data_IF_638875252358
#
_entry.id   IF_638875252358
#
_cell.length_a   1.000
_cell.length_b   1.000
_cell.length_c   1.000
_cell.angle_alpha   90.00
_cell.angle_beta   90.00
_cell.angle_gamma   90.00
#
_symmetry.space_group_name_H-M   'P 1'
#
loop_
_entity.id
_entity.type
_entity.pdbx_description
1 polymer ?
#
# COMPACT_ATOMS: atom_id res chain seq x y z
N UNK A 1 18.41 17.76 27.41
CA UNK A 1 16.85 17.92 27.63
C UNK A 1 16.12 17.92 25.83
N UNK A 2 15.77 17.41 25.31
CA UNK A 2 15.66 17.46 24.26
C UNK A 2 14.48 18.32 23.45
N UNK A 3 14.56 19.35 23.41
CA UNK A 3 13.55 19.98 22.56
C UNK A 3 12.53 20.02 21.91
N UNK A 4 11.29 19.19 21.90
CA UNK A 4 9.69 18.95 21.18
C UNK A 4 9.89 20.05 20.19
N UNK A 5 9.99 19.94 19.04
CA UNK A 5 9.37 21.45 18.14
C UNK A 5 7.66 20.83 17.51
N UNK A 6 7.19 21.66 18.24
CA UNK A 6 6.18 21.89 17.75
C UNK A 6 5.57 23.06 16.63
N UNK A 7 6.40 22.40 15.88
CA UNK A 7 6.40 22.94 14.05
C UNK A 7 5.95 21.96 13.22
N UNK A 8 5.02 22.89 12.47
CA UNK A 8 4.39 21.57 11.69
C UNK A 8 4.70 22.45 9.96
N UNK A 9 5.31 20.98 9.43
CA UNK A 9 5.83 21.34 7.95
C UNK A 9 5.07 21.03 6.77
N UNK A 10 4.94 21.06 5.84
CA UNK A 10 4.39 20.28 4.89
C UNK A 10 5.58 19.11 4.43
N UNK A 11 4.78 17.73 4.87
CA UNK A 11 6.02 16.43 4.33
C UNK A 11 4.83 15.48 3.30
N UNK A 12 5.81 14.65 2.24
CA UNK A 12 5.38 13.79 1.64
C UNK A 12 5.64 12.74 2.55
N UNK A 13 4.62 11.63 2.12
CA UNK A 13 5.05 9.84 2.46
C UNK A 13 4.87 9.21 1.47
N UNK A 14 5.73 8.96 0.90
CA UNK A 14 5.30 7.70 -0.19
C UNK A 14 4.98 6.43 0.56
N UNK A 15 3.85 5.52 0.32
CA UNK A 15 3.44 4.09 0.72
C UNK A 15 3.83 3.12 -0.37
N UNK A 16 4.03 1.81 0.48
CA UNK A 16 3.93 0.60 -0.14
C UNK A 16 2.81 0.41 -1.19
N UNK A 17 3.72 -1.24 -1.80
CA UNK A 17 2.42 -1.47 -2.29
C UNK A 17 1.33 -2.20 -1.49
N UNK A 18 0.14 -1.37 -0.99
CA UNK A 18 -0.91 -1.66 -0.31
C UNK A 18 -2.21 -1.36 -0.95
N UNK A 19 -3.15 -1.75 -0.66
CA UNK A 19 -4.39 -1.04 -0.51
C UNK A 19 -5.20 -0.55 -1.45
N UNK A 20 -5.40 -1.32 -2.80
CA UNK A 20 -5.43 -0.23 -3.71
C UNK A 20 -4.26 -0.33 -4.63
N UNK A 21 -3.13 0.03 -4.36
CA UNK A 21 -1.84 -0.12 -4.99
C UNK A 21 -1.67 1.05 -4.47
N UNK A 22 -0.02 1.61 -4.71
CA UNK A 22 0.72 2.43 -4.43
C UNK A 22 0.58 4.22 -4.15
N UNK A 23 0.48 4.73 -3.18
CA UNK A 23 0.37 6.06 -3.35
C UNK A 23 1.18 7.27 -2.74
N UNK A 24 1.26 8.02 -2.54
CA UNK A 24 1.91 9.36 -2.05
C UNK A 24 0.74 10.30 -1.43
N UNK A 25 1.19 10.53 0.06
CA UNK A 25 0.04 10.77 0.94
C UNK A 25 1.09 12.74 1.06
N UNK A 26 -0.08 13.70 1.51
CA UNK A 26 0.89 15.18 1.66
C UNK A 26 0.30 15.37 3.12
N UNK A 27 0.78 15.64 4.30
CA UNK A 27 0.40 15.93 5.66
C UNK A 27 1.05 17.33 5.65
N UNK A 28 0.45 18.39 6.61
CA UNK A 28 0.89 19.07 7.24
C UNK A 28 1.09 19.20 8.68
N UNK A 29 2.33 18.77 8.88
CA UNK A 29 2.05 18.28 10.43
C UNK A 29 3.82 18.18 11.07
N UNK A 30 3.85 17.79 12.11
CA UNK A 30 5.49 17.88 12.28
C UNK A 30 6.13 16.56 12.19
N UNK A 31 5.64 15.23 11.85
CA UNK A 31 6.04 14.38 10.99
C UNK A 31 5.19 13.99 9.69
N UNK A 32 5.94 13.50 8.75
CA UNK A 32 5.29 12.97 7.62
C UNK A 32 4.12 11.67 7.97
N UNK A 33 3.81 11.61 8.97
CA UNK A 33 2.67 11.07 9.00
C UNK A 33 1.36 11.90 9.91
N UNK A 34 -0.40 11.62 10.04
CA UNK A 34 -0.91 11.90 10.71
C UNK A 34 -1.12 13.40 10.87
N UNK A 35 -1.14 14.31 10.09
CA UNK A 35 -1.70 15.61 10.13
C UNK A 35 -3.25 16.42 9.98
N UNK A 36 -2.93 17.23 10.68
CA UNK A 36 -4.14 17.28 11.17
C UNK A 36 -5.27 18.51 9.97
N UNK A 37 -6.14 17.43 9.93
CA UNK A 37 -7.27 17.60 9.29
C UNK A 37 -7.73 18.85 8.57
N UNK A 38 -7.38 19.70 9.42
CA UNK A 38 -8.14 21.15 9.59
C UNK A 38 -7.38 22.29 8.77
N UNK A 39 -5.99 21.73 8.04
CA UNK A 39 -4.87 22.28 7.71
C UNK A 39 -5.05 21.73 6.46
N UNK A 40 -5.99 20.72 5.32
CA UNK A 40 -6.17 20.19 4.58
C UNK A 40 -6.30 20.91 3.52
N UNK A 41 -7.89 22.33 3.46
CA UNK A 41 -8.40 23.37 2.95
C UNK A 41 -6.67 24.19 2.18
N UNK A 42 -6.11 24.07 3.34
CA UNK A 42 -4.81 25.51 2.85
C UNK A 42 -3.81 24.78 2.28
N UNK A 43 -3.98 23.87 1.78
CA UNK A 43 -2.54 22.90 1.42
C UNK A 43 -3.24 21.92 0.09
N UNK A 44 -4.53 22.01 -0.17
CA UNK A 44 -5.39 21.76 -1.22
C UNK A 44 -4.93 22.11 -2.96
N UNK A 45 -3.74 23.39 -2.90
CA UNK A 45 -3.90 23.88 -3.91
C UNK A 45 -1.84 23.32 -4.48
N UNK A 46 -1.67 22.25 -3.52
CA UNK A 46 0.21 21.80 -3.12
C UNK A 46 0.05 21.03 -4.80
N UNK A 47 0.73 20.76 -5.36
CA UNK A 47 1.15 20.18 -6.86
C UNK A 47 2.54 19.21 -6.47
N UNK A 48 2.36 17.89 -6.89
CA UNK A 48 3.69 17.01 -6.74
C UNK A 48 4.28 16.85 -8.39
N UNK A 49 5.88 16.61 -8.27
CA UNK A 49 6.04 15.94 -9.49
C UNK A 49 6.74 14.64 -9.43
N UNK A 50 6.95 13.53 -9.91
CA UNK A 50 7.29 12.50 -9.86
C UNK A 50 8.54 12.58 -10.71
N UNK A 51 9.78 11.90 -10.22
CA UNK A 51 10.74 11.26 -10.67
C UNK A 51 10.89 10.04 -10.45
N UNK A 52 11.29 9.46 -11.73
CA UNK A 52 11.24 7.73 -11.79
C UNK A 52 12.44 7.82 -12.99
N UNK A 53 13.03 8.74 -14.02
CA UNK A 53 13.72 8.85 -14.67
C UNK A 53 14.94 10.49 -14.67
N UNK A 54 15.97 10.12 -14.58
CA UNK A 54 16.73 11.19 -14.73
C UNK A 54 16.49 12.30 -15.09
N UNK A 55 16.08 13.05 -14.80
CA UNK A 55 15.74 14.82 -15.54
C UNK A 55 14.23 14.81 -16.14
N UNK A 56 13.23 13.51 -15.80
CA UNK A 56 12.47 13.59 -16.44
C UNK A 56 10.67 13.68 -15.28
N UNK A 57 10.72 15.10 -15.24
CA UNK A 57 9.82 15.40 -14.03
C UNK A 57 8.09 14.74 -14.45
N UNK A 58 7.56 14.52 -13.64
CA UNK A 58 6.11 13.85 -13.95
C UNK A 58 5.19 14.76 -13.06
N UNK A 59 4.07 15.56 -13.55
CA UNK A 59 3.35 16.35 -12.78
C UNK A 59 2.19 15.22 -12.28
N UNK A 60 1.50 15.12 -11.07
CA UNK A 60 1.10 14.26 -10.58
C UNK A 60 -0.43 14.37 -10.26
N UNK A 61 -1.43 13.77 -10.14
CA UNK A 61 -3.16 14.75 -9.74
C UNK A 61 -3.25 14.16 -8.48
N UNK A 62 -3.07 15.44 -7.88
CA UNK A 62 -3.22 15.24 -6.23
C UNK A 62 -4.91 15.46 -5.96
N UNK A 63 -5.64 14.57 -5.33
CA UNK A 63 -6.97 14.54 -4.90
C UNK A 63 -6.50 15.03 -3.23
N UNK A 64 -7.96 16.18 -2.97
CA UNK A 64 -8.13 16.22 -1.79
C UNK A 64 -8.68 15.04 -1.02
N UNK A 65 -8.43 14.44 0.18
CA UNK A 65 -9.20 13.75 0.93
C UNK A 65 -9.50 14.68 2.10
N UNK A 66 -10.18 13.73 3.19
CA UNK A 66 -10.49 14.64 4.90
C UNK A 66 -9.73 14.87 5.02
N UNK A 67 -8.41 14.06 5.77
CA UNK A 67 -7.17 14.27 6.64
C UNK A 67 -6.32 14.46 5.85
N UNK A 68 -6.18 14.62 4.27
CA UNK A 68 -4.54 14.30 4.00
C UNK A 68 -4.81 14.76 2.13
N UNK A 69 -4.03 15.18 1.31
CA UNK A 69 -3.72 14.56 0.01
C UNK A 69 -2.96 13.81 -0.62
N UNK A 70 -3.58 12.96 -1.42
CA UNK A 70 -3.04 12.03 -2.17
C UNK A 70 -2.99 12.25 -3.61
N UNK A 71 -2.08 11.21 -4.01
CA UNK A 71 -1.69 10.90 -5.50
C UNK A 71 -1.45 9.59 -5.57
N UNK A 72 -1.66 8.76 -6.76
CA UNK A 72 -1.24 7.41 -7.33
C UNK A 72 0.07 7.36 -7.73
N UNK A 73 1.37 6.23 -7.03
CA UNK A 73 2.35 6.13 -7.62
C UNK A 73 2.00 4.21 -8.53
N UNK A 74 3.08 4.53 -9.22
CA UNK A 74 3.42 3.18 -10.11
C UNK A 74 4.18 2.37 -8.70
N UNK A 75 3.74 0.76 -8.93
CA UNK A 75 3.99 0.22 -8.55
C UNK A 75 5.96 -0.31 -8.55
N UNK A 76 6.72 -0.41 -7.48
CA UNK A 76 7.71 -1.15 -7.23
C UNK A 76 8.75 -0.69 -7.72
N UNK A 77 9.12 0.67 -8.43
CA UNK A 77 9.87 2.02 -8.59
C UNK A 77 10.50 2.35 -7.63
N UNK A 78 11.52 2.70 -8.20
CA UNK A 78 11.95 4.12 -7.29
C UNK A 78 11.83 4.51 -7.64
N UNK A 79 11.23 6.02 -7.44
CA UNK A 79 10.81 7.35 -6.81
C UNK A 79 11.34 8.42 -5.91
N UNK A 80 11.82 9.85 -6.84
CA UNK A 80 11.48 10.88 -5.95
C UNK A 80 10.65 11.95 -6.31
N UNK A 81 9.90 12.38 -5.46
CA UNK A 81 9.00 13.10 -5.42
C UNK A 81 9.03 14.17 -5.14
N UNK A 82 8.89 15.78 -5.96
CA UNK A 82 9.03 16.93 -4.89
C UNK A 82 7.80 17.57 -5.42
N UNK A 83 7.35 18.46 -4.51
CA UNK A 83 6.02 19.65 -4.12
C UNK A 83 6.12 21.11 -4.44
N UNK A 84 5.51 22.04 -4.53
CA UNK A 84 5.70 23.53 -3.79
C UNK A 84 4.16 23.65 -3.28
N UNK A 85 3.95 24.37 -2.76
CA UNK A 85 2.98 24.91 -1.95
C UNK A 85 2.90 26.09 -1.08
N UNK A 86 2.61 27.31 -1.68
CA UNK A 86 2.20 28.40 -1.10
C UNK A 86 1.91 28.56 -0.38
N UNK A 87 1.79 28.76 1.28
CA UNK A 87 0.65 28.90 2.42
C UNK A 87 -0.28 30.21 2.08
N UNK A 88 0.67 31.03 2.32
CA UNK A 88 0.29 32.50 1.90
C UNK A 88 0.98 33.62 2.87
N UNK A 89 -0.07 34.65 3.83
CA UNK A 89 0.94 35.25 4.61
C UNK A 89 0.31 35.46 5.88
N UNK A 90 1.31 35.02 6.27
CA UNK A 90 1.15 34.89 7.96
C UNK A 90 1.69 36.43 8.83
N UNK A 91 0.91 36.95 9.59
CA UNK A 91 2.01 37.40 11.06
C UNK A 91 1.82 36.68 11.95
N UNK A 92 3.53 37.01 12.19
CA UNK A 92 3.58 36.72 14.17
C UNK A 92 4.87 38.04 14.49
N UNK A 93 5.78 37.79 13.88
CA UNK A 93 6.47 39.08 14.91
C UNK A 93 6.16 40.48 13.17
N UNK A 94 7.00 39.53 12.37
CA UNK A 94 6.43 40.10 10.78
C UNK A 94 5.48 39.87 10.03
N UNK A 95 5.26 40.50 9.34
CA UNK A 95 4.24 40.06 7.76
C UNK A 95 5.22 38.97 7.31
N UNK A 96 4.99 38.06 6.72
CA UNK A 96 6.22 36.86 5.47
C UNK A 96 5.22 35.93 4.87
N UNK A 97 5.89 35.96 3.84
CA UNK A 97 5.24 34.97 2.97
C UNK A 97 5.33 33.48 3.10
N UNK A 98 5.04 32.42 3.44
CA UNK A 98 5.53 31.28 3.78
C UNK A 98 5.12 30.45 2.42
N UNK A 99 6.18 29.60 1.96
CA UNK A 99 6.18 28.44 0.89
C UNK A 99 6.89 27.68 1.26
N UNK A 100 6.58 26.46 1.04
CA UNK A 100 6.60 24.96 1.14
C UNK A 100 6.90 23.88 -0.17
N UNK A 101 8.72 23.68 0.02
CA UNK A 101 8.93 22.79 -1.11
C UNK A 101 8.99 21.18 -0.61
N UNK A 102 8.17 20.36 -0.31
CA UNK A 102 8.56 19.26 0.58
C UNK A 102 8.72 18.18 -0.63
N UNK A 103 9.88 17.41 -0.55
CA UNK A 103 10.25 16.38 -1.11
C UNK A 103 10.15 14.81 -0.35
N UNK A 104 9.91 13.78 -0.99
CA UNK A 104 10.43 12.38 -0.73
C UNK A 104 11.26 11.48 -1.49
N UNK A 105 12.49 10.41 -0.82
CA UNK A 105 12.68 9.50 -1.91
C UNK A 105 12.13 7.87 -1.57
N UNK A 106 11.95 7.05 -1.97
CA UNK A 106 11.80 5.92 -2.05
C UNK A 106 12.36 5.10 -3.10
N UNK A 107 13.30 3.33 -2.69
CA UNK A 107 13.38 2.61 -3.58
C UNK A 107 14.91 2.39 -3.39
N UNK A 108 15.50 1.91 -4.54
CA UNK A 108 17.14 1.42 -4.78
C UNK A 108 18.57 3.38 -4.93
N UNK A 109 19.45 2.64 -3.91
CA UNK A 109 20.21 3.91 -3.85
C UNK A 109 21.06 4.13 -4.94
N UNK A 110 21.57 3.06 -5.41
CA UNK A 110 22.17 3.55 -6.79
C UNK A 110 21.18 4.07 -8.23
N UNK A 111 19.96 3.82 -7.94
CA UNK A 111 18.54 4.46 -8.67
C UNK A 111 18.81 5.56 -8.44
N UNK A 112 18.54 6.08 -7.15
CA UNK A 112 17.79 7.56 -6.35
C UNK A 112 19.12 8.29 -6.33
N UNK A 113 20.52 7.85 -6.42
CA UNK A 113 21.71 8.84 -6.99
C UNK A 113 21.94 9.16 -8.15
N UNK A 114 21.53 8.35 -8.87
CA UNK A 114 21.17 8.82 -10.81
C UNK A 114 20.24 9.87 -10.96
N UNK A 115 18.98 10.25 -9.74
CA UNK A 115 18.24 11.17 -10.11
C UNK A 115 18.88 12.52 -10.19
N UNK A 116 17.96 13.30 -10.65
CA UNK A 116 18.24 14.96 -10.86
C UNK A 116 17.49 15.69 -9.74
N UNK A 117 17.96 16.80 -9.37
CA UNK A 117 16.98 18.09 -8.36
C UNK A 117 16.30 18.26 -9.60
N UNK A 118 14.54 19.09 -8.98
CA UNK A 118 13.90 19.68 -9.76
C UNK A 118 15.02 21.10 -10.43
N UNK A 119 15.00 21.77 -11.54
CA UNK A 119 15.41 22.64 -11.69
C UNK A 119 14.75 24.19 -11.35
N UNK A 120 15.18 25.02 -11.19
CA UNK A 120 14.12 26.46 -10.51
C UNK A 120 13.81 26.20 -9.28
N UNK A 121 13.66 25.28 -7.92
CA UNK A 121 13.31 25.65 -6.99
C UNK A 121 13.94 26.16 -5.97
N UNK A 122 13.42 27.42 -5.54
CA UNK A 122 13.42 28.40 -4.62
C UNK A 122 13.92 28.18 -3.37
N UNK A 123 14.21 26.97 -3.32
CA UNK A 123 15.01 25.79 -1.74
C UNK A 123 14.33 24.29 -2.02
N UNK A 124 15.41 23.73 -2.08
CA UNK A 124 15.12 22.40 -2.11
C UNK A 124 15.99 20.96 -1.32
N UNK A 125 16.14 20.31 -0.85
CA UNK A 125 16.68 19.49 -0.29
C UNK A 125 16.84 18.06 -1.01
N UNK A 126 17.75 17.70 -1.04
CA UNK A 126 17.86 16.53 -2.18
C UNK A 126 19.17 15.62 -1.06
N UNK A 127 19.14 14.16 -1.64
CA UNK A 127 19.65 13.31 -1.03
C UNK A 127 20.70 12.23 -1.85
N UNK A 128 22.01 12.15 -1.83
CA UNK A 128 22.49 10.97 -2.13
C UNK A 128 22.75 9.92 -0.79
N UNK A 129 22.58 8.75 -1.24
CA UNK A 129 21.96 7.94 -0.65
C UNK A 129 23.35 6.65 -0.48
N UNK A 130 24.03 6.36 0.87
CA UNK A 130 25.29 5.69 0.79
C UNK A 130 24.08 4.46 1.53
N UNK A 131 25.08 2.90 1.74
CA UNK A 131 24.36 2.13 2.66
C UNK A 131 24.21 2.62 4.17
N UNK A 132 25.17 2.81 4.67
CA UNK A 132 25.13 3.68 6.22
C UNK A 132 25.00 4.72 6.66
N UNK A 133 24.81 5.93 5.57
CA UNK A 133 24.93 7.14 5.41
C UNK A 133 24.11 7.86 4.52
N UNK A 134 23.12 8.89 4.84
CA UNK A 134 22.54 10.14 3.31
C UNK A 134 23.49 11.30 3.93
N UNK A 135 23.92 11.47 2.16
CA UNK A 135 24.54 12.92 2.07
C UNK A 135 23.44 13.76 1.54
N UNK A 136 22.78 14.82 2.57
CA UNK A 136 21.57 15.80 2.65
C UNK A 136 22.77 17.15 1.74
N UNK A 137 22.02 17.28 0.52
CA UNK A 137 22.28 18.73 -0.40
C UNK A 137 21.41 19.98 -0.19
N UNK A 138 21.49 20.87 0.43
CA UNK A 138 20.55 22.17 0.12
C UNK A 138 20.66 22.70 -0.61
N UNK A 139 19.63 23.46 -1.47
CA UNK A 139 19.81 23.51 -3.50
C UNK A 139 19.04 24.98 -3.00
N UNK A 140 19.04 26.08 -3.87
CA UNK A 140 18.72 27.22 -3.79
C UNK A 140 18.69 27.04 -5.46
N UNK A 141 17.75 27.32 -6.10
CA UNK A 141 17.58 27.26 -7.69
C UNK A 141 18.48 26.70 -8.62
N UNK A 142 18.32 25.43 -7.92
CA UNK A 142 19.46 24.70 -8.40
C UNK A 142 21.20 24.42 -7.79
N UNK A 143 20.94 25.42 -7.23
CA UNK A 143 23.00 25.82 -6.88
C UNK A 143 22.72 25.54 -5.21
N UNK A 144 24.57 24.61 -4.43
CA UNK A 144 24.56 24.55 -3.31
C UNK A 144 24.33 25.91 -2.81
N UNK A 145 23.52 26.03 -1.10
CA UNK A 145 23.65 27.01 0.14
C UNK A 145 24.31 26.43 0.71
N UNK A 146 25.46 26.67 1.23
CA UNK A 146 26.64 27.24 2.40
C UNK A 146 25.79 27.17 3.27
N UNK A 147 26.23 26.70 4.36
CA UNK A 147 25.86 27.12 6.02
C UNK A 147 24.60 26.68 6.38
N UNK A 148 23.84 26.17 5.18
CA UNK A 148 22.21 25.90 5.52
C UNK A 148 22.34 24.68 6.94
N UNK A 149 21.17 25.28 8.01
CA UNK A 149 21.27 24.11 8.87
C UNK A 149 20.00 23.16 8.14
N UNK A 150 19.83 21.94 8.65
CA UNK A 150 19.15 21.09 8.40
C UNK A 150 18.99 20.64 10.09
N UNK A 151 17.50 20.29 10.63
CA UNK A 151 17.09 19.55 11.37
C UNK A 151 16.47 18.05 10.82
N UNK A 152 17.03 17.21 11.35
CA UNK A 152 16.44 15.84 11.34
C UNK A 152 15.17 15.52 12.38
N UNK A 153 14.30 14.78 12.13
CA UNK A 153 13.43 14.04 13.23
C UNK A 153 12.96 12.95 12.70
N UNK A 154 13.02 12.13 13.44
CA UNK A 154 12.80 10.37 13.63
C UNK A 154 11.46 10.35 13.65
N UNK A 155 11.04 9.21 14.19
CA UNK A 155 9.57 8.83 14.38
C UNK A 155 9.34 9.03 15.94
N UNK A 156 9.94 8.90 16.78
CA UNK A 156 10.08 10.07 18.41
C UNK A 156 10.18 10.96 18.30
N UNK A 157 10.37 11.99 17.76
CA UNK A 157 10.66 13.70 17.27
C UNK A 157 11.67 13.87 18.21
N UNK A 158 12.95 13.20 18.25
CA UNK A 158 14.39 13.36 18.03
C UNK A 158 14.74 14.18 17.34
N UNK A 159 15.41 15.25 17.51
CA UNK A 159 16.22 16.06 16.34
C UNK A 159 17.46 16.04 16.40
N UNK A 160 18.17 16.22 15.43
CA UNK A 160 19.66 16.95 15.11
C UNK A 160 19.82 17.86 14.38
N UNK A 161 20.75 18.04 14.46
CA UNK A 161 20.66 19.31 13.68
C UNK A 161 22.61 19.48 13.21
N UNK A 162 22.04 19.82 11.96
CA UNK A 162 23.31 19.43 10.79
C UNK A 162 23.90 20.92 10.06
N UNK A 163 24.89 21.00 10.36
CA UNK A 163 25.64 22.58 9.06
C UNK A 163 26.05 21.95 8.11
N UNK A 164 25.47 22.38 7.17
CA UNK A 164 26.22 22.84 5.74
C UNK A 164 27.54 23.11 5.49
N UNK A 165 27.97 22.32 4.36
CA UNK A 165 29.67 22.73 4.16
C UNK A 165 29.57 23.56 3.25
N UNK A 166 31.05 23.67 2.42
CA UNK A 166 30.73 24.72 1.60
C UNK A 166 30.56 24.54 0.17
N UNK A 167 29.92 23.24 -0.14
CA UNK A 167 28.94 22.52 -1.08
C UNK A 167 27.25 22.69 -0.51
N UNK A 168 27.08 22.84 0.06
CA UNK A 168 25.55 22.84 1.15
C UNK A 168 25.61 21.57 1.14
N UNK A 169 26.01 21.14 1.79
CA UNK A 169 26.23 19.45 1.92
C UNK A 169 26.76 19.22 3.65
N UNK A 170 25.24 18.54 4.20
CA UNK A 170 25.78 17.37 5.39
C UNK A 170 25.55 16.03 5.25
N UNK A 171 26.48 15.52 6.17
CA UNK A 171 26.58 14.36 6.55
C UNK A 171 25.62 13.58 7.57
N UNK A 172 24.07 12.60 7.27
CA UNK A 172 23.23 12.64 8.57
C UNK A 172 23.58 10.60 8.42
N UNK A 173 23.57 10.41 9.77
CA UNK A 173 23.85 8.88 10.23
C UNK A 173 22.64 8.44 10.75
N UNK A 174 21.08 7.86 10.33
CA UNK A 174 20.14 7.14 10.76
C UNK A 174 20.58 6.56 11.50
N UNK A 175 20.22 6.18 12.80
CA UNK A 175 20.89 5.67 13.95
C UNK A 175 19.90 4.14 14.15
N UNK A 176 18.37 4.37 14.04
CA UNK A 176 17.70 3.12 13.78
C UNK A 176 16.57 2.69 12.42
N UNK A 177 16.36 1.39 12.36
CA UNK A 177 15.19 1.67 11.07
C UNK A 177 14.34 2.30 11.85
N UNK A 178 13.94 3.49 10.78
CA UNK A 178 12.62 4.43 10.99
C UNK A 178 12.18 5.35 10.17
N UNK A 179 11.25 5.66 9.95
CA UNK A 179 11.09 7.09 9.24
C UNK A 179 11.64 8.34 9.10
N UNK A 180 12.14 9.29 8.77
CA UNK A 180 13.28 10.08 8.93
C UNK A 180 12.46 11.33 8.15
N UNK A 181 12.33 12.20 8.99
CA UNK A 181 12.21 13.97 8.03
C UNK A 181 13.17 14.65 7.84
N UNK A 182 13.64 15.60 7.11
CA UNK A 182 14.71 16.70 7.29
C UNK A 182 14.00 17.77 7.06
N UNK A 183 14.33 19.09 7.79
CA UNK A 183 14.15 19.73 6.62
C UNK A 183 15.53 21.29 7.24
N UNK A 184 14.70 22.21 6.10
CA UNK A 184 16.02 23.24 6.23
C UNK A 184 14.87 24.39 5.88
N UNK A 185 15.60 25.84 6.08
CA UNK A 185 14.47 27.13 6.19
C UNK A 185 15.78 28.28 5.65
N UNK A 186 14.92 29.03 4.97
CA UNK A 186 15.40 30.60 4.21
C UNK A 186 14.92 31.48 4.80
N UNK A 187 15.20 32.54 4.79
CA UNK A 187 14.59 33.84 5.25
C UNK A 187 14.92 34.69 4.11
N UNK A 188 14.08 35.16 3.44
CA UNK A 188 14.59 35.88 2.23
C UNK A 188 13.82 37.40 3.03
N UNK A 189 14.42 38.78 3.29
CA UNK A 189 14.17 40.07 2.80
C UNK A 189 13.23 40.70 2.03
N UNK A 190 12.59 41.31 1.68
CA UNK A 190 11.82 41.88 0.68
C UNK A 190 10.28 41.86 0.93
N UNK A 191 10.10 42.98 0.24
CA UNK A 191 8.85 44.06 0.39
C UNK A 191 7.83 43.10 -0.40
N UNK A 192 6.51 42.64 -0.42
CA UNK A 192 5.74 41.81 -1.56
C UNK A 192 3.95 41.78 -0.84
N UNK A 193 3.57 41.52 -2.25
CA UNK A 193 1.76 41.31 -1.92
C UNK A 193 1.94 40.05 -2.44
N UNK A 194 0.88 39.26 -1.72
CA UNK A 194 0.49 38.28 -1.79
C UNK A 194 -0.77 37.51 -1.64
N UNK A 195 -2.09 37.69 -2.59
CA UNK A 195 -3.84 36.99 -1.92
C UNK A 195 -4.26 38.45 -1.23
N UNK A 196 -3.95 39.40 -1.91
CA UNK A 196 -4.23 41.07 -1.75
C UNK A 196 -3.42 41.26 0.12
N UNK A 197 -2.26 40.46 0.67
CA UNK A 197 -1.68 41.04 1.63
C UNK A 197 -0.44 41.18 1.48
N UNK A 198 0.35 42.05 2.29
CA UNK A 198 1.70 42.73 2.49
C UNK A 198 2.78 41.91 3.38
N UNK A 199 3.69 41.78 3.01
CA UNK A 199 4.56 40.92 3.09
C UNK A 199 6.09 42.04 3.35
N UNK A 200 6.88 41.50 4.37
CA UNK A 200 8.38 42.13 4.39
C UNK A 200 9.39 41.13 4.33
N UNK A 201 9.21 39.91 4.06
CA UNK A 201 9.87 38.67 3.99
C UNK A 201 9.70 37.52 3.54
N UNK A 202 9.71 36.66 2.58
CA UNK A 202 9.92 35.29 2.65
C UNK A 202 10.53 34.22 3.72
N UNK A 203 9.53 33.58 3.77
CA UNK A 203 10.09 32.06 4.51
C UNK A 203 10.03 31.14 3.68
N UNK A 204 11.26 30.23 3.13
CA UNK A 204 11.23 28.68 1.89
C UNK A 204 11.39 27.80 3.43
N UNK A 205 10.63 26.88 3.32
CA UNK A 205 10.96 25.39 4.48
C UNK A 205 11.09 24.70 2.58
N UNK A 206 12.23 23.40 3.10
CA UNK A 206 12.19 22.53 1.85
C UNK A 206 12.06 21.48 2.97
N UNK A 207 11.16 20.36 2.73
CA UNK A 207 11.99 18.81 3.25
C UNK A 207 11.79 17.93 2.64
N UNK A 208 12.74 16.87 3.16
CA UNK A 208 12.94 15.47 2.87
C UNK A 208 12.37 14.62 3.58
N UNK A 209 11.74 13.98 3.24
CA UNK A 209 10.74 12.42 4.07
C UNK A 209 11.28 11.30 3.68
N UNK A 210 11.85 10.18 4.18
CA UNK A 210 12.06 8.71 3.64
C UNK A 210 12.32 7.86 4.69
N UNK A 211 12.11 6.34 4.20
CA UNK A 211 12.72 5.32 4.85
C UNK A 211 13.90 5.29 5.56
N UNK A 212 14.66 4.65 6.38
CA UNK A 212 15.61 3.93 6.97
C UNK A 212 15.68 2.48 7.07
N UNK A 213 16.56 1.74 6.57
CA UNK A 213 17.30 1.74 5.34
C UNK A 213 16.29 2.16 4.19
N UNK A 214 16.56 2.62 3.28
CA UNK A 214 15.75 2.87 1.91
C UNK A 214 15.47 1.43 1.35
N UNK A 215 16.41 0.48 0.99
CA UNK A 215 15.84 -0.82 0.84
C UNK A 215 16.75 -1.77 2.09
N UNK A 216 15.03 -2.12 2.61
CA UNK A 216 15.27 -3.24 3.67
C UNK A 216 15.94 -4.70 3.39
N UNK A 217 16.92 -4.68 4.70
CA UNK A 217 17.39 -6.26 3.96
C UNK A 217 16.62 -6.63 5.17
N UNK A 218 16.73 -8.48 4.57
CA UNK A 218 16.57 -9.48 5.17
C UNK A 218 14.81 -9.19 5.86
N UNK A 219 13.87 -10.30 6.44
CA UNK A 219 12.90 -10.51 6.91
C UNK A 219 12.69 -10.08 8.53
N UNK A 220 11.50 -9.59 9.05
CA UNK A 220 11.39 -9.70 10.53
C UNK A 220 10.63 -10.76 10.46
N UNK A 221 11.65 -11.41 11.70
CA UNK A 221 11.12 -12.75 12.36
C UNK A 221 9.74 -12.69 12.97
N UNK A 222 9.05 -11.84 13.47
CA UNK A 222 7.54 -11.23 13.85
C UNK A 222 7.14 -11.24 12.56
N UNK A 223 7.21 -10.37 11.83
CA UNK A 223 6.40 -10.66 10.22
C UNK A 223 6.51 -11.54 9.77
N UNK A 224 7.12 -12.38 10.17
CA UNK A 224 7.33 -13.81 9.57
C UNK A 224 6.23 -14.92 9.82
N UNK A 225 6.42 -14.97 11.48
CA UNK A 225 6.10 -15.66 12.41
C UNK A 225 4.26 -15.05 12.44
N UNK A 226 3.87 -14.13 12.53
CA UNK A 226 2.71 -13.46 12.37
C UNK A 226 1.85 -13.99 11.23
N UNK A 227 2.78 -13.86 9.99
CA UNK A 227 1.98 -14.42 8.84
C UNK A 227 1.93 -16.35 8.43
N UNK A 228 2.91 -17.32 9.29
CA UNK A 228 3.28 -18.24 9.00
C UNK A 228 2.17 -18.81 10.41
N UNK A 229 1.56 -18.33 11.29
CA UNK A 229 0.41 -18.46 11.96
C UNK A 229 -0.97 -18.51 11.57
N UNK A 230 -1.12 -16.83 10.86
CA UNK A 230 -2.26 -16.89 10.07
C UNK A 230 -2.63 -17.68 8.66
N UNK A 231 -1.31 -18.58 8.47
CA UNK A 231 -1.41 -19.37 7.48
C UNK A 231 -1.68 -21.08 8.13
N UNK A 232 -1.51 -21.41 9.10
CA UNK A 232 -1.53 -22.44 9.75
C UNK A 232 -3.05 -22.49 10.51
N UNK A 233 -3.70 -21.76 10.99
CA UNK A 233 -4.95 -21.56 11.20
C UNK A 233 -6.27 -21.34 10.45
N UNK A 234 -5.88 -21.59 9.42
CA UNK A 234 -6.64 -21.80 7.88
C UNK A 234 -6.92 -23.29 7.42
N UNK A 235 -8.05 -23.47 7.73
CA UNK A 235 -8.70 -24.95 6.83
C UNK A 235 -8.10 -25.20 5.76
N UNK A 236 -7.46 -26.66 5.73
CA UNK A 236 -6.98 -26.44 4.62
C UNK A 236 -7.27 -28.76 4.15
N UNK A 237 -7.23 -28.83 2.63
CA UNK A 237 -7.62 -30.29 2.63
C UNK A 237 -6.33 -31.06 2.42
N UNK A 238 -5.90 -31.82 3.59
CA UNK A 238 -4.67 -33.16 3.35
C UNK A 238 -5.51 -34.33 2.74
N UNK A 239 -4.40 -34.37 1.90
CA UNK A 239 -4.85 -36.30 1.62
C UNK A 239 -6.01 -36.03 0.27
N UNK A 240 -6.64 -35.07 -0.26
CA UNK A 240 -7.73 -34.92 -0.80
C UNK A 240 -8.10 -35.82 -2.21
N UNK A 241 -9.19 -36.77 -1.37
CA UNK A 241 -9.42 -37.56 -2.72
C UNK A 241 -10.31 -36.50 -4.01
N UNK A 242 -10.75 -35.81 -4.26
CA UNK A 242 -11.95 -35.33 -5.03
C UNK A 242 -13.23 -35.54 -4.38
N UNK A 243 -14.14 -34.37 -5.03
CA UNK A 243 -15.95 -34.61 -4.98
C UNK A 243 -15.92 -34.71 -5.85
N UNK A 244 -17.66 -35.73 -6.54
CA UNK A 244 -18.47 -34.92 -6.97
C UNK A 244 -20.10 -34.32 -6.12
N UNK A 245 -20.20 -33.53 -7.19
CA UNK A 245 -21.58 -32.70 -6.80
C UNK A 245 -22.47 -32.47 -7.85
N UNK A 246 -23.96 -32.59 -7.36
CA UNK A 246 -24.73 -31.88 -8.33
C UNK A 246 -25.04 -30.12 -7.78
N UNK A 247 -25.04 -29.85 -8.75
CA UNK A 247 -24.93 -28.08 -9.13
C UNK A 247 -26.50 -27.86 -9.33
N UNK A 248 -26.92 -26.72 -9.05
CA UNK A 248 -28.35 -25.61 -9.08
C UNK A 248 -27.68 -24.40 -9.09
N UNK A 249 -27.84 -23.88 -9.63
CA UNK A 249 -27.61 -21.99 -9.38
C UNK A 249 -28.07 -20.99 -10.85
N UNK A 250 -28.15 -19.89 -10.66
CA UNK A 250 -28.48 -18.79 -11.09
C UNK A 250 -27.56 -17.92 -11.74
N UNK A 251 -28.02 -17.08 -12.69
CA UNK A 251 -27.11 -16.01 -13.45
C UNK A 251 -28.21 -14.83 -13.31
N UNK A 252 -28.18 -13.31 -12.76
CA UNK A 252 -29.80 -12.51 -12.48
C UNK A 252 -30.86 -13.60 -12.88
N UNK A 253 -31.57 -14.46 -11.93
CA UNK A 253 -32.68 -15.11 -12.12
C UNK A 253 -32.67 -16.36 -13.28
N UNK A 254 -31.77 -16.03 -14.33
CA UNK A 254 -32.05 -17.38 -15.24
C UNK A 254 -31.00 -18.43 -14.46
N UNK A 255 -31.89 -19.63 -14.24
CA UNK A 255 -31.43 -20.87 -13.84
C UNK A 255 -30.69 -21.75 -14.44
N UNK A 256 -29.79 -22.33 -14.28
CA UNK A 256 -28.88 -23.57 -14.52
C UNK A 256 -28.42 -24.88 -13.86
N UNK A 257 -28.13 -25.99 -13.99
CA UNK A 257 -28.39 -27.22 -13.07
C UNK A 257 -27.74 -28.14 -14.44
N UNK A 258 -27.04 -29.16 -13.43
CA UNK A 258 -26.02 -30.07 -13.58
C UNK A 258 -24.97 -30.88 -12.54
N UNK A 259 -24.00 -31.03 -12.98
CA UNK A 259 -23.10 -31.83 -12.13
C UNK A 259 -21.32 -31.13 -12.29
N UNK A 260 -20.97 -31.10 -11.86
CA UNK A 260 -19.30 -30.96 -11.40
C UNK A 260 -18.46 -32.00 -10.18
N UNK A 261 -17.09 -31.76 -10.63
CA UNK A 261 -16.46 -32.71 -10.36
C UNK A 261 -15.11 -32.00 -10.36
N UNK A 262 -14.76 -32.41 -9.28
CA UNK A 262 -13.07 -32.04 -8.18
C UNK A 262 -11.75 -32.78 -8.08
N UNK A 263 -11.17 -33.33 -8.94
CA UNK A 263 -10.26 -34.37 -8.71
C UNK A 263 -9.45 -34.12 -7.68
N UNK A 264 -8.82 -35.28 -7.14
CA UNK A 264 -7.84 -35.20 -6.24
C UNK A 264 -6.69 -34.22 -6.49
N UNK A 265 -5.87 -34.00 -8.04
CA UNK A 265 -5.19 -32.89 -8.71
C UNK A 265 -5.89 -31.35 -8.40
N UNK A 266 -6.67 -31.18 -7.99
CA UNK A 266 -7.31 -29.92 -7.99
C UNK A 266 -8.00 -29.86 -9.61
N UNK A 267 -7.97 -30.15 -10.54
CA UNK A 267 -8.78 -29.89 -11.62
C UNK A 267 -10.10 -30.20 -11.80
N UNK A 268 -10.74 -29.54 -12.39
CA UNK A 268 -12.58 -29.35 -12.55
C UNK A 268 -13.29 -29.50 -13.57
N UNK A 269 -14.04 -30.62 -13.82
CA UNK A 269 -14.59 -30.00 -15.10
C UNK A 269 -16.28 -30.13 -14.55
N UNK A 270 -17.34 -29.34 -15.50
CA UNK A 270 -18.46 -29.29 -15.23
C UNK A 270 -19.56 -29.91 -16.26
N UNK A 271 -20.75 -30.50 -16.23
CA UNK A 271 -21.47 -30.67 -17.04
C UNK A 271 -23.27 -29.99 -16.79
N UNK A 272 -23.32 -28.66 -17.22
CA UNK A 272 -24.41 -28.09 -17.03
C UNK A 272 -25.26 -27.72 -18.43
N UNK A 273 -26.30 -28.02 -18.22
CA UNK A 273 -27.32 -27.39 -18.79
C UNK A 273 -27.42 -26.28 -19.46
N UNK A 274 -26.42 -25.25 -19.34
CA UNK A 274 -26.22 -23.61 -19.95
C UNK A 274 -24.41 -23.62 -19.69
N UNK A 275 -24.33 -23.53 -21.12
CA UNK A 275 -22.90 -23.84 -21.67
C UNK A 275 -22.32 -22.28 -20.92
N UNK A 276 -22.74 -20.95 -21.35
CA UNK A 276 -22.09 -19.61 -20.32
C UNK A 276 -21.74 -19.79 -18.83
N UNK A 277 -22.82 -21.02 -18.20
CA UNK A 277 -22.08 -20.77 -16.89
C UNK A 277 -20.78 -21.57 -16.56
N UNK A 278 -20.61 -22.35 -17.28
CA UNK A 278 -19.39 -23.54 -17.16
C UNK A 278 -18.55 -22.53 -16.83
N UNK A 279 -17.85 -21.63 -17.25
CA UNK A 279 -16.56 -21.25 -16.95
C UNK A 279 -16.37 -20.72 -15.72
N UNK A 280 -17.60 -19.94 -15.42
CA UNK A 280 -18.01 -19.58 -14.17
C UNK A 280 -17.92 -20.14 -13.22
N UNK A 281 -18.46 -21.29 -13.24
CA UNK A 281 -18.73 -22.40 -12.24
C UNK A 281 -17.08 -23.38 -12.16
N UNK A 282 -16.69 -22.95 -12.97
CA UNK A 282 -15.29 -24.01 -12.77
C UNK A 282 -14.13 -23.00 -12.23
N UNK A 283 -14.53 -21.66 -12.42
CA UNK A 283 -13.04 -20.44 -12.24
C UNK A 283 -13.61 -20.27 -10.08
N UNK A 284 -15.04 -20.34 -10.16
CA UNK A 284 -15.63 -20.37 -8.66
C UNK A 284 -14.90 -21.56 -7.55
N UNK A 285 -14.92 -22.67 -8.64
CA UNK A 285 -14.80 -23.80 -7.98
C UNK A 285 -13.21 -23.97 -8.17
N UNK A 286 -12.37 -23.40 -8.90
CA UNK A 286 -10.71 -23.05 -9.13
C UNK A 286 -10.42 -22.71 -7.90
N UNK A 287 -10.49 -21.90 -7.86
CA UNK A 287 -10.60 -20.86 -6.80
C UNK A 287 -10.32 -21.06 -5.19
N UNK A 288 -11.35 -21.60 -5.35
CA UNK A 288 -11.69 -22.29 -3.71
C UNK A 288 -10.95 -24.01 -3.58
N UNK A 289 -10.50 -24.12 -4.34
CA UNK A 289 -9.83 -25.74 -4.27
C UNK A 289 -8.53 -25.13 -3.99
N UNK A 290 -8.07 -24.25 -4.86
CA UNK A 290 -6.69 -24.04 -4.74
C UNK A 290 -6.02 -22.98 -3.78
N UNK A 291 -6.90 -22.31 -3.14
CA UNK A 291 -7.11 -21.78 -1.51
C UNK A 291 -7.39 -23.20 -0.62
N UNK A 292 -7.88 -24.08 -0.78
CA UNK A 292 -7.95 -24.96 0.02
C UNK A 292 -6.83 -26.31 0.29
N UNK A 293 -6.09 -26.51 -1.03
CA UNK A 293 -4.86 -27.16 -1.06
C UNK A 293 -4.50 -27.28 -0.25
N UNK A 294 -3.35 -28.28 0.57
CA UNK A 294 -2.09 -28.43 1.47
C UNK A 294 -1.16 -28.00 0.59
N UNK A 295 -0.22 -27.04 0.41
CA UNK A 295 0.89 -26.21 0.07
C UNK A 295 2.10 -27.92 0.20
N UNK A 296 1.88 -28.51 -1.00
CA UNK A 296 2.80 -29.80 -1.69
C UNK A 296 4.31 -29.05 -1.55
N UNK A 297 5.14 -29.25 -0.37
CA UNK A 297 6.77 -29.24 -0.48
C UNK A 297 6.79 -27.99 0.30
N UNK A 298 8.35 -28.37 0.78
CA UNK A 298 9.19 -27.49 1.70
C UNK A 298 9.37 -26.40 0.52
N UNK A 299 8.93 -25.06 0.70
CA UNK A 299 9.34 -24.11 -0.22
C UNK A 299 9.89 -23.31 1.01
N UNK A 300 10.82 -22.89 0.70
CA UNK A 300 11.91 -21.81 1.54
C UNK A 300 11.12 -20.48 2.40
N UNK A 301 11.26 -19.93 3.11
CA UNK A 301 9.47 -19.21 4.31
C UNK A 301 9.95 -17.70 3.06
N UNK A 302 8.65 -17.57 3.10
CA UNK A 302 8.54 -16.00 2.64
C UNK A 302 9.22 -15.13 3.39
N UNK A 303 10.37 -14.29 2.79
CA UNK A 303 10.39 -13.38 3.47
C UNK A 303 9.71 -11.67 3.41
N UNK A 304 9.55 -11.51 4.57
CA UNK A 304 8.25 -10.63 5.08
C UNK A 304 8.82 -9.34 6.14
N UNK A 305 8.39 -8.59 6.12
CA UNK A 305 8.25 -7.35 7.13
C UNK A 305 7.09 -6.38 7.28
N UNK A 306 7.50 -5.95 8.21
CA UNK A 306 5.87 -4.89 8.58
C UNK A 306 6.39 -3.63 7.44
N UNK A 307 5.12 -3.29 6.85
CA UNK A 307 5.18 -2.30 5.92
C UNK A 307 5.08 -0.60 6.39
N UNK A 308 4.67 -0.63 7.75
CA UNK A 308 4.04 0.38 7.93
C UNK A 308 4.45 0.28 9.67
N UNK A 309 4.07 1.52 10.69
CA UNK A 309 3.91 1.44 12.00
C UNK A 309 2.81 0.99 12.89
N UNK A 310 2.01 1.54 12.01
CA UNK A 310 0.21 0.79 12.71
C UNK A 310 -0.04 -0.01 13.33
N UNK A 311 0.40 -0.07 14.17
CA UNK A 311 0.43 -2.12 14.72
C UNK A 311 -1.36 -1.74 15.55
N UNK A 312 -2.22 -0.32 15.07
CA UNK A 312 -4.30 -0.52 15.69
C UNK A 312 -5.09 -0.48 14.84
N UNK A 313 -4.40 -0.55 13.25
CA UNK A 313 -4.92 -0.62 12.38
C UNK A 313 -6.29 -1.62 12.19
N UNK A 314 -7.58 -1.45 12.46
CA UNK A 314 -8.34 -2.67 12.67
C UNK A 314 -8.52 -3.44 12.13
N UNK A 315 -8.34 -3.30 10.71
CA UNK A 315 -8.03 -4.35 9.89
C UNK A 315 -6.67 -5.63 9.71
N UNK A 316 -5.63 -5.28 11.29
CA UNK A 316 -4.60 -5.88 11.91
C UNK A 316 -3.14 -5.24 11.10
N UNK A 317 -2.08 -5.70 11.36
CA UNK A 317 -1.20 -5.20 10.87
C UNK A 317 -0.14 -5.48 9.70
N UNK A 318 0.21 -4.43 8.65
CA UNK A 318 0.58 -4.53 7.34
C UNK A 318 1.57 -5.06 7.23
N UNK A 319 1.93 -6.64 6.35
CA UNK A 319 3.08 -6.99 5.90
C UNK A 319 3.30 -7.41 5.13
N UNK A 320 4.34 -6.87 4.20
CA UNK A 320 4.56 -6.60 2.67
C UNK A 320 6.23 -8.14 2.29
N UNK A 321 5.89 -8.71 1.17
CA UNK A 321 7.19 -9.27 0.92
C UNK A 321 7.99 -8.68 0.01
N UNK A 322 9.06 -9.26 0.48
CA UNK A 322 10.78 -8.49 -0.27
C UNK A 322 10.63 -9.50 -1.11
N UNK A 323 10.97 -9.39 -2.10
CA UNK A 323 10.70 -10.49 -3.72
C UNK A 323 9.78 -10.90 -3.75
N UNK A 324 10.02 -11.64 -4.89
CA UNK A 324 8.38 -12.62 -5.62
C UNK A 324 8.08 -11.65 -6.78
N UNK A 325 7.16 -12.25 -7.65
CA UNK A 325 6.60 -11.95 -8.62
C UNK A 325 5.44 -11.24 -8.64
N UNK A 326 5.36 -11.04 -7.69
CA UNK A 326 3.91 -10.30 -7.31
C UNK A 326 2.89 -9.29 -6.67
N UNK A 327 4.31 -8.85 -6.00
CA UNK A 327 4.53 -7.53 -5.10
C UNK A 327 3.00 -7.29 -4.43
N UNK A 328 3.20 -8.67 -3.32
CA UNK A 328 2.18 -8.63 -2.54
C UNK A 328 2.10 -7.97 -1.31
N UNK A 329 1.05 -7.67 -0.52
CA UNK A 329 1.06 -7.58 1.24
C UNK A 329 -0.20 -7.64 1.62
N UNK A 330 -0.02 -8.05 2.81
CA UNK A 330 -1.09 -8.69 3.71
C UNK A 330 -1.62 -7.42 5.11
N UNK A 331 -2.87 -7.88 5.50
CA UNK A 331 -3.07 -7.41 6.41
C UNK A 331 -3.35 -9.05 7.72
N UNK A 332 -2.57 -8.63 9.02
CA UNK A 332 -3.32 -10.17 10.10
C UNK A 332 -3.36 -9.60 11.07
N UNK A 333 -4.51 -10.29 11.54
CA UNK A 333 -5.27 -9.82 12.92
C UNK A 333 -5.34 -11.14 13.61
N UNK A 334 -5.61 -11.19 14.79
CA UNK A 334 -6.26 -12.47 15.54
C UNK A 334 -5.83 -13.63 15.05
N UNK A 335 -4.61 -13.62 14.41
CA UNK A 335 -3.98 -14.87 13.98
C UNK A 335 -4.90 -15.41 12.31
N UNK A 336 -5.53 -14.26 11.69
CA UNK A 336 -6.30 -14.41 10.41
C UNK A 336 -5.37 -13.49 9.11
N UNK A 337 -5.74 -13.85 8.27
CA UNK A 337 -4.79 -13.06 7.00
C UNK A 337 -6.42 -12.48 6.87
N UNK A 338 -6.63 -10.64 6.96
CA UNK A 338 -7.55 -9.99 6.99
C UNK A 338 -8.08 -9.26 5.52
N UNK A 339 -7.00 -9.07 4.95
CA UNK A 339 -6.52 -8.06 3.73
C UNK A 339 -5.24 -8.81 2.75
N UNK A 340 -5.67 -9.11 1.22
CA UNK A 340 -4.59 -9.34 0.29
C UNK A 340 -4.61 -8.52 -0.42
N UNK A 341 -3.57 -8.13 -0.95
CA UNK A 341 -3.35 -6.97 -1.98
C UNK A 341 -2.56 -7.46 -3.21
N UNK A 342 -2.49 -7.17 -4.31
CA UNK A 342 -1.52 -7.99 -4.92
C UNK A 342 -1.81 -6.74 -6.44
N UNK A 343 -0.69 -6.61 -7.09
CA UNK A 343 -0.92 -6.66 -8.34
C UNK A 343 -0.84 -7.48 -9.39
N UNK A 344 -1.75 -6.85 -10.47
CA UNK A 344 -1.91 -8.53 -11.45
C UNK A 344 -1.80 -7.67 -12.68
N UNK A 345 -0.72 -7.82 -13.61
CA UNK A 345 -0.82 -6.97 -14.57
C UNK A 345 -0.91 -5.34 -14.65
N UNK A 346 -2.07 -4.67 -15.37
CA UNK A 346 -2.21 -3.36 -15.34
C UNK A 346 -3.44 -2.86 -14.02
N UNK A 347 -3.59 -4.03 -13.13
CA UNK A 347 -5.22 -3.72 -12.21
C UNK A 347 -4.26 -4.06 -10.81
N UNK A 348 -5.01 -3.49 -9.88
CA UNK A 348 -4.55 -4.03 -8.31
C UNK A 348 -5.48 -4.45 -7.95
N UNK A 349 -5.52 -5.37 -6.96
CA UNK A 349 -6.58 -6.29 -6.33
C UNK A 349 -6.58 -6.54 -4.67
N UNK A 350 -7.40 -6.20 -4.15
CA UNK A 350 -7.33 -6.23 -2.57
C UNK A 350 -8.89 -6.83 -2.19
N UNK A 351 -8.19 -8.26 -1.70
CA UNK A 351 -9.47 -9.00 -0.96
C UNK A 351 -9.82 -8.46 0.62
N UNK A 352 -10.38 -8.34 0.56
CA UNK A 352 -10.85 -7.94 2.42
C UNK A 352 -11.97 -9.07 3.16
N UNK A 353 -11.29 -9.49 3.82
CA UNK A 353 -11.88 -10.60 4.79
C UNK A 353 -13.16 -10.21 5.58
N UNK A 354 -14.34 -10.31 5.33
CA UNK A 354 -15.55 -9.69 6.28
C UNK A 354 -15.84 -10.39 7.60
N UNK A 355 -15.86 -12.33 7.19
CA UNK A 355 -16.10 -12.90 8.30
C UNK A 355 -15.62 -14.24 7.69
N UNK A 356 -15.22 -15.20 8.50
CA UNK A 356 -14.95 -16.99 8.88
C UNK A 356 -15.44 -17.53 9.72
N UNK A 357 -16.00 -18.72 9.33
CA UNK A 357 -16.65 -19.14 10.06
C UNK A 357 -15.32 -20.26 10.80
N UNK A 358 -15.15 -20.92 12.06
CA UNK A 358 -14.50 -21.92 12.51
C UNK A 358 -15.20 -23.34 11.59
N UNK A 359 -14.34 -24.35 11.42
CA UNK A 359 -14.64 -25.93 11.16
C UNK A 359 -14.30 -26.68 12.24
N UNK A 360 -14.97 -27.91 12.62
CA UNK A 360 -14.67 -28.64 13.62
C UNK A 360 -13.51 -29.09 13.99
N UNK A 361 -12.28 -28.76 13.71
CA UNK A 361 -10.99 -28.96 14.37
C UNK A 361 -10.34 -26.82 14.91
N UNK A 362 -11.33 -26.41 14.63
CA UNK A 362 -11.21 -24.61 15.18
C UNK A 362 -10.20 -23.89 13.88
N UNK A 363 -10.12 -24.62 12.80
CA UNK A 363 -9.94 -23.98 11.37
C UNK A 363 -10.76 -23.32 10.46
N UNK A 364 -10.20 -21.63 10.09
CA UNK A 364 -11.02 -20.67 9.69
C UNK A 364 -11.30 -21.49 8.15
N UNK A 365 -12.75 -20.99 7.69
CA UNK A 365 -13.35 -21.16 6.83
C UNK A 365 -13.68 -19.67 6.35
N UNK A 366 -13.57 -18.76 4.79
CA UNK A 366 -13.91 -18.13 5.01
C UNK A 366 -15.75 -17.84 4.37
N UNK A 367 -16.43 -16.99 5.35
CA UNK A 367 -17.92 -16.95 5.03
C UNK A 367 -18.32 -15.74 4.25
N UNK A 368 -17.46 -14.78 3.87
CA UNK A 368 -17.80 -13.48 3.45
C UNK A 368 -16.98 -12.83 3.48
N UNK A 369 -16.12 -12.24 2.17
CA UNK A 369 -15.01 -11.09 1.90
C UNK A 369 -15.90 -10.12 0.33
N UNK A 370 -15.12 -9.28 0.05
CA UNK A 370 -14.69 -8.21 -1.11
C UNK A 370 -13.59 -8.62 -1.73
N UNK A 371 -13.69 -8.39 -3.19
CA UNK A 371 -12.64 -8.36 -4.09
C UNK A 371 -12.94 -7.07 -4.77
N UNK A 372 -11.39 -6.07 -5.05
CA UNK A 372 -11.74 -4.83 -5.28
C UNK A 372 -10.62 -4.83 -6.30
N UNK A 373 -10.88 -4.43 -7.45
CA UNK A 373 -9.80 -4.02 -8.44
C UNK A 373 -9.79 -2.78 -8.86
N UNK A 374 -9.06 -2.22 -9.45
CA UNK A 374 -8.31 -1.27 -9.65
C UNK A 374 -7.45 -0.93 -10.85
N UNK A 375 -7.79 -0.17 -12.16
CA UNK A 375 -6.90 0.34 -12.27
C UNK A 375 -5.50 0.97 -12.11
N UNK A 376 -4.48 0.50 -12.32
CA UNK A 376 -3.20 0.74 -11.65
C UNK A 376 -2.57 2.38 -12.22
N UNK A 377 -3.39 2.14 -13.20
CA UNK A 377 -2.42 3.83 -13.84
C UNK A 377 -3.42 4.98 -13.18
N UNK A 378 -4.74 4.75 -13.37
CA UNK A 378 -5.59 5.76 -12.87
C UNK A 378 -6.18 5.91 -11.21
N UNK A 379 -6.22 4.93 -10.84
CA UNK A 379 -6.35 4.43 -9.22
C UNK A 379 -8.11 4.49 -9.37
N UNK A 380 -8.47 4.21 -10.83
CA UNK A 380 -10.03 3.81 -11.01
C UNK A 380 -10.56 2.72 -10.36
N UNK A 381 -11.75 2.41 -9.32
CA UNK A 381 -12.66 1.14 -8.90
C UNK A 381 -12.88 1.00 -10.61
N UNK A 382 -12.58 -0.51 -10.80
CA UNK A 382 -13.12 -1.02 -11.69
C UNK A 382 -14.09 -1.94 -11.97
N UNK A 383 -14.20 -2.84 -10.75
CA UNK A 383 -15.34 -3.67 -10.55
C UNK A 383 -14.79 -3.89 -8.78
N UNK A 384 -16.27 -4.10 -7.92
CA UNK A 384 -16.24 -4.77 -6.80
C UNK A 384 -17.39 -5.91 -6.82
N UNK A 385 -16.66 -7.36 -6.21
CA UNK A 385 -17.36 -8.23 -6.10
C UNK A 385 -17.71 -8.41 -4.37
N UNK A 386 -18.76 -9.26 -3.97
CA UNK A 386 -18.62 -9.84 -2.76
C UNK A 386 -18.92 -11.10 -2.53
N UNK A 387 -18.61 -11.31 -2.06
CA UNK A 387 -18.29 -13.22 -2.13
C UNK A 387 -19.49 -13.75 -0.63
N UNK A 388 -20.06 -14.89 -0.82
CA UNK A 388 -20.82 -15.16 0.65
C UNK A 388 -20.74 -16.88 0.08
N UNK A 389 -19.88 -17.53 1.25
CA UNK A 389 -19.77 -19.12 0.96
C UNK A 389 -20.44 -19.78 2.04
N UNK A 390 -20.94 -21.08 2.23
CA UNK A 390 -21.67 -22.13 2.87
C UNK A 390 -20.70 -23.14 2.56
N UNK A 391 -20.05 -23.92 3.42
CA UNK A 391 -19.49 -25.43 3.67
C UNK A 391 -20.42 -26.18 4.48
N UNK A 392 -20.52 -27.17 3.87
CA UNK A 392 -20.62 -28.45 4.41
C UNK A 392 -19.65 -29.74 4.58
N UNK A 393 -19.84 -30.29 5.47
CA UNK A 393 -18.75 -31.42 5.79
C UNK A 393 -18.87 -32.53 5.11
N UNK A 394 -18.03 -33.29 4.33
CA UNK A 394 -18.27 -34.53 3.90
C UNK A 394 -17.11 -35.49 4.65
N UNK A 395 -17.25 -36.44 5.17
CA UNK A 395 -15.80 -37.32 5.44
C UNK A 395 -15.31 -36.00 6.26
N UNK A 396 -13.67 -36.31 6.26
CA UNK A 396 -12.88 -35.23 6.58
C UNK A 396 -12.81 -34.13 5.71
N UNK A 397 -13.35 -33.22 4.83
CA UNK A 397 -13.57 -32.38 4.36
C UNK A 397 -14.64 -31.65 4.32
N UNK A 398 -14.23 -29.98 4.72
CA UNK A 398 -15.55 -28.87 4.22
C UNK A 398 -15.37 -28.73 3.12
N UNK A 399 -16.28 -28.78 2.34
CA UNK A 399 -17.05 -28.85 0.76
C UNK A 399 -17.44 -27.63 0.50
N UNK A 400 -17.35 -26.88 -0.57
CA UNK A 400 -18.52 -25.68 -0.95
C UNK A 400 -19.40 -25.94 -0.72
N UNK A 401 -20.74 -25.70 -0.34
CA UNK A 401 -22.08 -25.76 -0.33
C UNK A 401 -22.99 -24.93 -1.04
N UNK A 402 -22.80 -23.60 -0.86
CA UNK A 402 -23.63 -22.52 -1.52
C UNK A 402 -22.45 -21.45 -1.71
N UNK A 403 -22.34 -20.65 -2.90
CA UNK A 403 -21.48 -19.89 -3.45
C UNK A 403 -22.44 -18.92 -3.86
N UNK A 404 -22.62 -17.19 -3.52
CA UNK A 404 -23.53 -15.99 -3.82
C UNK A 404 -22.19 -14.94 -4.31
N UNK A 405 -21.98 -14.71 -5.47
CA UNK A 405 -21.07 -13.32 -6.07
C UNK A 405 -22.11 -12.58 -6.83
N UNK A 406 -22.30 -11.09 -5.67
CA UNK A 406 -22.59 -10.04 -6.40
C UNK A 406 -21.44 -8.78 -7.34
N UNK A 407 -21.60 -8.69 -8.31
CA UNK A 407 -20.50 -8.05 -8.71
C UNK A 407 -21.19 -6.57 -9.30
N UNK A 408 -20.35 -5.02 -8.33
CA UNK A 408 -20.77 -4.22 -8.73
C UNK A 408 -19.72 -3.21 -10.25
N UNK A 409 -20.27 -2.98 -11.11
CA UNK A 409 -19.33 -2.32 -11.84
C UNK A 409 -19.80 -0.73 -12.64
N UNK A 410 -19.15 -0.35 -13.69
CA UNK A 410 -20.11 0.92 -14.21
C UNK A 410 -20.97 0.31 -14.91
N UNK A 411 -21.37 -1.11 -15.06
CA UNK A 411 -22.45 -1.32 -16.16
C UNK A 411 -23.18 -1.97 -15.37
N UNK A 412 -23.53 -1.89 -13.86
CA UNK A 412 -24.59 -2.33 -12.79
C UNK A 412 -24.11 -3.38 -12.16
N UNK A 413 -25.50 -4.24 -11.50
CA UNK A 413 -25.10 -4.97 -10.57
C UNK A 413 -25.26 -6.34 -11.21
N UNK A 414 -24.27 -7.03 -11.26
CA UNK A 414 -25.02 -8.96 -11.98
C UNK A 414 -25.13 -9.66 -10.31
N UNK A 415 -25.74 -10.77 -10.37
CA UNK A 415 -25.93 -11.74 -9.46
C UNK A 415 -25.53 -12.80 -9.69
N UNK A 416 -24.44 -13.64 -9.56
CA UNK A 416 -24.35 -15.30 -9.91
C UNK A 416 -24.32 -16.21 -8.63
N UNK A 417 -24.96 -17.04 -8.38
CA UNK A 417 -25.39 -17.89 -6.96
C UNK A 417 -25.20 -19.40 -7.54
N UNK A 418 -24.46 -20.20 -6.90
CA UNK A 418 -24.37 -21.44 -7.00
C UNK A 418 -24.74 -22.55 -5.32
N UNK A 419 -25.51 -23.89 -5.93
CA UNK A 419 -25.89 -24.53 -4.32
C UNK A 419 -24.98 -26.16 -5.11
N UNK A 420 -24.00 -26.55 -4.31
CA UNK A 420 -23.76 -27.95 -4.17
C UNK A 420 -24.23 -28.96 -3.42
N UNK A 421 -24.98 -30.02 -4.21
CA UNK A 421 -25.80 -31.04 -3.13
C UNK A 421 -25.40 -32.38 -3.24
N UNK A 422 -25.84 -33.47 -2.52
CA UNK A 422 -25.09 -34.73 -2.81
C UNK A 422 -23.52 -35.15 -2.92
N UNK A 423 -22.96 -34.48 -2.67
CA UNK A 423 -21.42 -34.18 -2.34
C UNK A 423 -21.07 -36.03 -1.89
N UNK A 424 -20.19 -36.73 -2.64
CA UNK A 424 -19.42 -37.65 -3.16
C UNK A 424 -17.95 -37.31 -3.06
N UNK A 425 -17.53 -37.95 -2.01
CA UNK A 425 -15.77 -38.17 -2.07
C UNK A 425 -15.56 -39.06 -3.54
N UNK A 426 -14.31 -38.84 -4.09
CA UNK A 426 -14.22 -39.95 -4.95
C UNK A 426 -13.26 -40.82 -4.45
N UNK A 427 -13.16 -42.12 -4.80
CA UNK A 427 -12.54 -42.92 -3.88
C UNK A 427 -11.14 -42.99 -4.79
N UNK A 428 -10.16 -43.13 -3.95
CA UNK A 428 -8.54 -43.30 -3.95
C UNK A 428 -8.59 -44.06 -5.05
N UNK A 429 -7.78 -43.98 -6.08
CA UNK A 429 -7.38 -44.70 -7.33
C UNK A 429 -6.60 -46.22 -6.08
N UNK A 430 -6.81 -47.33 -6.29
CA UNK A 430 -5.60 -48.23 -5.70
C UNK A 430 -4.48 -47.83 -6.22
N UNK A 431 -3.48 -47.66 -5.33
CA UNK A 431 -2.19 -47.26 -6.29
C UNK A 431 -1.63 -48.43 -6.40
#
# INVERSE_FOLDING_TARGET
MSSRAEAHFLFIRIGGQAEAGRQVDVFFSEIARAGDPRFVPRIAHTKLWMQTTPGKFQPLKVRRLPDRLRSRLPTGKTVAISGECTWGVLTRNVPFLLRYFPGAIFGDAKQLNSLRPRPKVPLQVVATVHADRVVLTALVDGKPLPGAMFTTVDDDLVNEELTADKQGRAVFRPDADGHYCVYTKRVIPGAGSYGGKNFTETRDFATLAFQWPLVPRGGDKQAISLFQQALSTRATWKDFPGFTAAVIGTVDGRRFSGTARVAADGSISSDLDEQHAVEWVEDQLGSMTMHRRASSGSQPPPVLRFADQNDKHPLGRLLTFLGGAMASSYRVRDGQITVVNRAIGPQHMTITVLDNQKNTEGKFLPRSYTVQYWEAKTGQLLRTQSFQNRWTRVGGYDLPARLTVSTASATGLNVRSLKLAGHKLLVKAAK
#
